data_IF_969187515427
#
_entry.id   IF_969187515427
#
_cell.length_a   1.000
_cell.length_b   1.000
_cell.length_c   1.000
_cell.angle_alpha   90.00
_cell.angle_beta   90.00
_cell.angle_gamma   90.00
#
_symmetry.space_group_name_H-M   'P 1'
#
loop_
_entity.id
_entity.type
_entity.pdbx_description
1 polymer ?
#
# COMPACT_ATOMS: atom_id res chain seq x y z
N UNK A 1 9.87 -4.14 -17.66
CA UNK A 1 9.06 -4.83 -16.89
C UNK A 1 8.37 -3.52 -16.56
N UNK A 2 7.14 -3.86 -15.87
CA UNK A 2 6.42 -2.33 -15.23
C UNK A 2 6.71 -3.09 -13.53
N UNK A 3 7.24 -1.85 -12.58
CA UNK A 3 7.41 -2.65 -11.60
C UNK A 3 5.98 -1.19 -11.11
N UNK A 4 5.74 -1.90 -9.50
CA UNK A 4 4.16 -0.92 -9.09
C UNK A 4 5.15 -0.83 -6.97
N UNK A 5 4.73 0.30 -6.69
CA UNK A 5 4.59 0.04 -5.33
C UNK A 5 2.99 -0.26 -5.20
N UNK A 6 2.33 -0.31 -3.80
CA UNK A 6 0.99 -0.77 -3.41
C UNK A 6 0.36 0.20 -3.27
N UNK A 7 0.41 0.47 -1.93
CA UNK A 7 -0.02 1.37 -0.64
C UNK A 7 0.46 3.23 -1.12
N UNK A 8 -0.80 3.79 -1.77
CA UNK A 8 -0.97 5.20 -2.17
C UNK A 8 -0.20 5.30 -3.50
N UNK A 9 -0.12 4.01 -4.15
CA UNK A 9 0.13 4.13 -5.53
C UNK A 9 -1.06 3.47 -6.29
N UNK A 10 -1.17 2.01 -5.87
CA UNK A 10 -2.37 1.15 -6.74
C UNK A 10 -3.75 1.35 -5.88
N UNK A 11 -3.69 1.85 -4.96
CA UNK A 11 -4.99 1.95 -4.34
C UNK A 11 -4.69 3.02 -2.95
N UNK A 12 -5.99 3.29 -2.36
CA UNK A 12 -5.82 4.70 -1.29
C UNK A 12 -5.60 3.99 0.35
N UNK A 13 -4.45 3.92 0.63
CA UNK A 13 -4.14 3.29 2.01
C UNK A 13 -5.01 3.53 2.84
N UNK A 14 -5.53 4.93 3.06
CA UNK A 14 -6.26 5.40 4.18
C UNK A 14 -7.87 4.36 3.71
N UNK A 15 -7.75 3.79 2.71
CA UNK A 15 -9.24 3.02 2.61
C UNK A 15 -8.85 1.40 3.56
N UNK A 16 -7.69 1.40 3.17
CA UNK A 16 -7.01 -0.43 4.51
C UNK A 16 -7.38 0.52 5.95
N UNK A 17 -7.17 1.18 6.26
CA UNK A 17 -7.46 2.05 7.67
C UNK A 17 -8.80 1.80 8.17
N UNK A 18 -9.66 2.63 6.69
CA UNK A 18 -11.06 2.42 7.13
C UNK A 18 -11.71 1.35 6.92
N UNK A 19 -11.16 0.22 6.36
CA UNK A 19 -11.52 -0.91 6.14
C UNK A 19 -11.46 -1.66 7.93
N UNK A 20 -10.14 -1.38 8.32
CA UNK A 20 -9.87 -2.17 9.55
C UNK A 20 -10.59 -1.70 10.95
N UNK A 21 -10.86 -0.56 10.84
CA UNK A 21 -11.52 0.46 11.89
C UNK A 21 -12.93 -0.19 11.74
N UNK A 22 -13.49 -0.46 10.43
CA UNK A 22 -15.04 -1.16 10.32
C UNK A 22 -15.24 -2.71 10.81
N UNK A 23 -13.69 -3.18 10.43
CA UNK A 23 -13.98 -4.74 10.93
C UNK A 23 -14.04 -4.56 12.95
N UNK A 24 -13.17 -4.06 13.32
CA UNK A 24 -13.33 -3.73 14.48
C UNK A 24 -14.78 -3.31 15.35
N UNK A 25 -15.63 -2.05 14.70
CA UNK A 25 -16.44 -1.81 14.62
C UNK A 25 -17.79 -2.43 14.66
N UNK A 26 -17.57 -3.40 13.57
CA UNK A 26 -18.79 -4.72 13.49
C UNK A 26 -18.35 -5.63 14.68
N UNK A 27 -17.30 -5.96 15.45
CA UNK A 27 -17.38 -7.28 16.19
C UNK A 27 -17.66 -6.46 17.49
N UNK A 28 -17.40 -5.08 17.44
CA UNK A 28 -18.11 -4.31 19.02
C UNK A 28 -19.11 -4.47 18.97
N UNK A 29 -20.01 -4.06 18.16
CA UNK A 29 -21.26 -4.32 17.57
C UNK A 29 -22.14 -5.57 18.00
N UNK A 30 -21.37 -6.52 17.53
CA UNK A 30 -21.95 -7.97 17.02
C UNK A 30 -22.36 -8.28 18.92
N UNK A 31 -21.22 -8.21 19.43
CA UNK A 31 -21.27 -8.55 21.23
C UNK A 31 -21.68 -7.19 21.83
N UNK A 32 -22.15 -6.61 21.11
CA UNK A 32 -22.95 -5.44 22.11
C UNK A 32 -22.30 -4.70 23.03
N UNK A 33 -20.97 -4.00 22.46
CA UNK A 33 -20.15 -3.32 23.23
C UNK A 33 -20.38 -1.78 22.84
N UNK A 34 -20.23 -1.79 21.33
CA UNK A 34 -20.81 -0.28 20.92
C UNK A 34 -21.27 -0.37 20.05
N UNK A 35 -21.89 0.63 18.94
CA UNK A 35 -22.40 0.87 17.80
C UNK A 35 -21.00 0.86 17.12
N UNK A 36 -21.17 0.06 15.95
CA UNK A 36 -20.36 0.18 14.74
C UNK A 36 -19.81 1.30 14.28
N UNK A 37 -21.08 2.48 14.05
CA UNK A 37 -20.64 3.98 13.43
C UNK A 37 -19.95 4.65 14.57
N UNK A 38 -20.45 4.14 15.77
CA UNK A 38 -19.44 4.95 16.97
C UNK A 38 -18.32 4.88 17.42
N UNK A 39 -18.01 3.60 17.63
CA UNK A 39 -16.37 2.74 16.71
C UNK A 39 -15.74 3.50 15.90
N UNK A 40 -15.91 3.28 14.69
CA UNK A 40 -15.84 4.00 13.34
C UNK A 40 -14.96 5.50 14.04
N UNK A 41 -15.93 6.22 14.04
CA UNK A 41 -15.90 7.68 14.19
C UNK A 41 -15.36 8.03 15.47
N UNK A 42 -14.96 7.34 16.25
CA UNK A 42 -14.08 7.22 17.34
C UNK A 42 -12.16 7.00 16.94
N UNK A 43 -12.49 6.34 16.18
CA UNK A 43 -10.99 6.00 15.59
C UNK A 43 -10.89 7.12 14.75
N UNK A 44 -11.26 7.44 14.05
CA UNK A 44 -10.73 8.27 12.87
C UNK A 44 -10.92 9.67 13.30
N UNK A 45 -11.36 9.86 14.52
CA UNK A 45 -10.90 11.28 15.23
C UNK A 45 -9.01 11.35 16.27
N UNK A 46 -8.94 9.84 16.51
CA UNK A 46 -7.74 9.75 16.98
C UNK A 46 -6.61 10.47 15.53
N UNK A 47 -5.32 10.93 16.33
CA UNK A 47 -4.49 11.09 15.92
C UNK A 47 -3.81 10.01 14.87
N UNK A 48 -3.44 9.09 15.79
CA UNK A 48 -2.82 8.13 15.24
C UNK A 48 -3.54 6.63 15.17
N UNK A 49 -3.43 5.87 15.09
CA UNK A 49 -4.29 4.19 14.99
C UNK A 49 -4.13 3.86 16.59
N UNK A 50 -2.81 3.93 16.41
CA UNK A 50 -2.29 3.36 17.72
C UNK A 50 -2.80 4.13 19.25
N UNK A 51 -2.70 5.26 19.20
CA UNK A 51 -3.75 6.27 20.31
C UNK A 51 -5.28 5.81 20.18
N UNK A 52 -5.65 5.69 18.82
CA UNK A 52 -7.14 5.22 18.98
C UNK A 52 -7.12 3.69 19.45
N UNK A 53 -6.18 3.22 19.04
CA UNK A 53 -6.96 1.77 19.73
C UNK A 53 -6.50 1.84 21.29
N UNK A 54 -5.93 2.57 21.60
CA UNK A 54 -5.57 2.42 23.59
C UNK A 54 -6.61 2.96 24.18
N UNK A 55 -7.25 4.23 23.62
CA UNK A 55 -8.08 5.27 23.72
C UNK A 55 -9.46 4.49 24.01
N UNK A 56 -9.73 3.98 22.69
CA UNK A 56 -11.16 3.10 22.62
C UNK A 56 -11.06 2.10 23.68
N UNK A 57 -10.13 1.23 23.99
CA UNK A 57 -9.70 0.03 24.68
C UNK A 57 -9.63 0.46 26.45
N UNK A 58 -9.82 1.30 26.39
CA UNK A 58 -9.63 2.50 28.02
C UNK A 58 -11.29 2.53 28.13
N UNK A 59 -11.89 3.32 26.52
CA UNK A 59 -13.34 3.65 27.34
C UNK A 59 -13.99 2.42 27.35
N UNK A 60 -14.09 1.46 26.48
CA UNK A 60 -14.87 0.51 26.49
C UNK A 60 -14.55 -0.32 28.26
N UNK A 61 -12.99 -0.69 28.55
CA UNK A 61 -12.80 -1.28 29.86
C UNK A 61 -14.04 -0.05 31.27
N UNK A 62 -14.08 1.26 30.95
CA UNK A 62 -14.55 2.16 31.87
C UNK A 62 -15.99 1.09 31.92
N UNK A 63 -17.05 1.28 30.61
CA UNK A 63 -17.83 1.11 30.69
C UNK A 63 -18.55 -0.71 30.37
N UNK A 64 -17.41 -1.44 30.57
CA UNK A 64 -17.59 -2.74 30.26
C UNK A 64 -16.45 -3.78 30.73
N UNK A 65 -16.06 -3.51 32.44
CA UNK A 65 -14.75 -4.08 33.42
C UNK A 65 -14.74 -5.29 33.03
N UNK A 66 -13.60 -5.79 32.64
CA UNK A 66 -13.28 -7.17 32.57
C UNK A 66 -13.49 -7.31 30.79
N UNK A 67 -13.49 -6.75 30.17
CA UNK A 67 -13.67 -6.67 28.59
C UNK A 67 -12.46 -7.02 27.75
N UNK A 68 -12.36 -8.41 27.05
CA UNK A 68 -11.61 -8.55 26.23
C UNK A 68 -11.09 -7.98 24.70
N UNK A 69 -11.94 -6.70 24.90
CA UNK A 69 -11.89 -6.27 23.42
C UNK A 69 -10.77 -4.88 23.84
N UNK A 70 -9.07 -5.27 24.32
CA UNK A 70 -8.02 -4.66 24.63
C UNK A 70 -7.53 -3.77 23.02
N UNK A 71 -6.69 -2.87 23.25
CA UNK A 71 -5.95 -2.41 22.21
C UNK A 71 -5.30 -4.01 21.44
N UNK A 72 -4.79 -4.73 22.14
CA UNK A 72 -4.32 -5.78 21.36
C UNK A 72 -4.98 -6.55 20.44
N UNK A 73 -6.20 -7.05 21.09
CA UNK A 73 -7.08 -7.36 20.09
C UNK A 73 -7.62 -6.40 19.30
N UNK A 74 -8.00 -4.99 19.34
CA UNK A 74 -8.08 -4.10 18.22
C UNK A 74 -6.53 -3.96 16.68
N UNK A 75 -5.57 -4.58 17.36
CA UNK A 75 -4.58 -4.68 16.29
C UNK A 75 -4.75 -5.59 16.24
N UNK A 76 -4.78 -7.09 16.84
CA UNK A 76 -4.96 -8.30 15.73
C UNK A 76 -5.78 -8.64 14.60
N UNK A 77 -7.27 -7.31 15.40
CA UNK A 77 -8.41 -7.54 14.48
C UNK A 77 -8.13 -6.90 12.79
N UNK A 78 -7.65 -5.23 13.43
CA UNK A 78 -7.07 -4.61 12.74
C UNK A 78 -6.26 -5.22 11.39
N UNK A 79 -5.26 -6.11 11.81
CA UNK A 79 -3.89 -7.14 10.99
C UNK A 79 -4.49 -8.18 10.02
N UNK A 80 -5.66 -8.49 10.75
CA UNK A 80 -5.66 -9.88 10.06
C UNK A 80 -7.17 -10.02 9.57
N UNK A 81 -8.33 -8.82 9.65
CA UNK A 81 -9.13 -8.29 8.86
C UNK A 81 -8.97 -8.79 7.33
N UNK A 82 -10.17 -9.07 6.72
CA UNK A 82 -10.39 -8.82 4.95
C UNK A 82 -10.27 -7.53 4.83
N UNK A 83 -9.77 -7.13 3.75
CA UNK A 83 -9.72 -5.52 3.79
C UNK A 83 -11.27 -5.63 2.66
N UNK A 84 -11.78 -3.93 2.65
CA UNK A 84 -12.83 -4.09 1.80
C UNK A 84 -12.23 -2.93 1.25
N UNK A 85 -11.55 -3.12 0.24
CA UNK A 85 -10.79 -1.91 -0.56
C UNK A 85 -10.56 -2.15 -1.95
N UNK A 86 -10.21 -1.18 -2.92
CA UNK A 86 -10.47 -0.88 -3.66
C UNK A 86 -9.16 -0.45 -5.03
N UNK A 87 -9.48 -0.65 -6.16
CA UNK A 87 -7.93 0.20 -6.43
C UNK A 87 -8.14 1.37 -7.05
N UNK A 88 -7.51 2.32 -7.39
CA UNK A 88 -7.53 3.56 -7.53
C UNK A 88 -8.19 3.81 -8.98
N UNK A 89 -8.32 4.88 -9.55
CA UNK A 89 -8.97 5.65 -10.56
C UNK A 89 -8.11 5.37 -11.71
N UNK A 90 -8.41 4.38 -12.76
CA UNK A 90 -7.72 3.99 -13.90
C UNK A 90 -6.33 2.96 -13.55
N UNK A 91 -6.57 2.64 -12.46
CA UNK A 91 -5.51 1.52 -11.98
C UNK A 91 -5.57 0.47 -12.60
N UNK A 92 -6.82 0.06 -12.79
CA UNK A 92 -7.65 -1.28 -13.72
C UNK A 92 -6.70 -1.19 -15.16
N UNK A 93 -7.47 -0.34 -15.89
CA UNK A 93 -6.91 0.22 -17.32
C UNK A 93 -5.29 0.29 -17.05
N UNK A 94 -4.64 0.90 -16.55
CA UNK A 94 -3.09 0.48 -16.40
C UNK A 94 -2.96 -0.99 -16.77
N UNK A 95 -3.42 -1.85 -15.61
CA UNK A 95 -2.58 -3.42 -15.55
C UNK A 95 -3.03 -3.93 -16.49
N UNK A 96 -4.53 -4.28 -17.38
CA UNK A 96 -4.96 -4.35 -18.41
C UNK A 96 -4.35 -3.88 -19.25
N UNK A 97 -3.63 -2.46 -19.81
CA UNK A 97 -2.89 -1.91 -20.30
C UNK A 97 -1.72 -2.99 -20.99
N UNK A 98 -0.68 -3.32 -19.61
CA UNK A 98 0.29 -3.53 -19.28
C UNK A 98 0.10 -5.29 -19.61
N UNK A 99 -1.32 -6.08 -19.55
CA UNK A 99 -0.90 -7.41 -19.52
C UNK A 99 -1.55 -7.53 -21.12
N UNK A 100 -1.95 -6.67 -21.64
CA UNK A 100 -2.25 -6.74 -23.25
C UNK A 100 -1.54 -6.78 -24.03
N UNK A 101 0.18 -5.78 -23.67
CA UNK A 101 1.01 -5.88 -24.09
C UNK A 101 2.13 -6.69 -23.79
N UNK A 102 1.63 -7.52 -23.06
CA UNK A 102 2.48 -8.67 -22.78
C UNK A 102 3.86 -8.13 -21.70
N UNK A 103 3.07 -6.98 -21.24
CA UNK A 103 4.31 -6.72 -20.09
C UNK A 103 4.45 -7.05 -18.61
N UNK A 104 5.62 -7.97 -17.94
CA UNK A 104 5.38 -8.16 -17.23
C UNK A 104 5.28 -7.39 -16.11
N UNK A 105 4.50 -7.46 -14.89
CA UNK A 105 4.39 -6.94 -13.92
C UNK A 105 4.79 -7.41 -12.27
N UNK A 106 5.47 -6.13 -11.75
CA UNK A 106 5.95 -6.39 -10.08
C UNK A 106 5.57 -5.75 -9.34
N UNK A 107 5.46 -6.17 -7.89
CA UNK A 107 5.40 -5.57 -6.79
C UNK A 107 6.41 -5.14 -6.07
N UNK A 108 6.61 -4.08 -5.23
CA UNK A 108 7.59 -3.80 -4.28
C UNK A 108 6.73 -3.12 -3.82
N UNK A 109 6.52 -3.69 -2.23
CA UNK A 109 6.01 -3.08 -1.11
C UNK A 109 6.27 -3.15 0.26
N UNK A 110 6.02 -2.09 0.96
CA UNK A 110 6.91 -2.17 2.53
C UNK A 110 5.65 -2.89 3.07
N UNK A 111 5.73 -3.52 4.18
CA UNK A 111 5.20 -3.83 5.01
C UNK A 111 4.64 -5.59 6.00
N UNK A 112 4.03 -5.49 6.34
CA UNK A 112 3.69 -7.17 7.30
C UNK A 112 3.38 -8.36 6.13
N UNK A 113 3.73 -9.30 5.77
CA UNK A 113 3.89 -10.34 4.91
C UNK A 113 2.27 -10.46 4.94
N UNK A 114 1.09 -11.05 5.89
CA UNK A 114 -0.13 -11.47 5.86
C UNK A 114 -0.94 -10.12 5.47
N UNK A 115 -0.48 -8.86 5.93
CA UNK A 115 -1.31 -7.91 5.44
C UNK A 115 -1.12 -7.33 3.82
N UNK A 116 0.35 -7.30 3.85
CA UNK A 116 0.40 -7.06 2.03
C UNK A 116 -0.20 -8.08 0.99
N UNK A 117 -0.40 -9.61 1.34
CA UNK A 117 -1.05 -10.63 0.79
C UNK A 117 -2.11 -10.19 0.69
N UNK A 118 -2.99 -10.26 2.03
CA UNK A 118 -4.49 -9.88 2.13
C UNK A 118 -4.93 -8.60 1.15
N UNK A 119 -4.22 -7.19 1.01
CA UNK A 119 -4.77 -6.26 0.12
C UNK A 119 -3.94 -6.88 -1.37
N UNK A 120 -3.45 -7.30 -2.07
CA UNK A 120 -3.10 -7.83 -3.04
C UNK A 120 -3.82 -8.52 -3.71
N UNK A 121 -4.67 -9.65 -2.50
CA UNK A 121 -5.55 -10.54 -2.61
C UNK A 121 -7.00 -9.86 -2.51
N UNK A 122 -7.24 -9.06 -2.23
CA UNK A 122 -8.91 -8.19 -2.42
C UNK A 122 -8.41 -7.03 -3.26
N UNK A 123 -7.64 -6.57 -3.86
CA UNK A 123 -7.39 -5.72 -5.21
C UNK A 123 -7.49 -6.80 -6.27
N UNK A 124 -7.37 -7.94 -5.98
CA UNK A 124 -7.48 -9.06 -7.26
C UNK A 124 -6.32 -8.59 -8.13
N UNK A 125 -4.39 -8.64 -7.60
CA UNK A 125 -3.43 -8.24 -8.40
C UNK A 125 -2.77 -9.19 -8.86
N UNK A 126 -3.13 -10.44 -7.97
CA UNK A 126 -2.91 -11.87 -8.18
C UNK A 126 -2.97 -12.54 -9.53
N UNK A 127 -4.37 -11.76 -10.49
CA UNK A 127 -4.91 -11.76 -11.65
C UNK A 127 -4.06 -11.02 -12.95
N UNK A 128 -2.93 -10.45 -12.42
CA UNK A 128 -1.86 -9.31 -13.15
C UNK A 128 -0.59 -9.86 -12.64
N UNK A 129 0.01 -10.20 -11.53
CA UNK A 129 1.09 -10.48 -10.89
C UNK A 129 1.44 -11.59 -10.63
N UNK A 130 2.33 -12.42 -11.43
CA UNK A 130 2.86 -13.96 -10.28
C UNK A 130 3.82 -13.32 -9.10
N UNK A 131 3.00 -14.40 -8.94
CA UNK A 131 3.48 -14.69 -6.88
C UNK A 131 5.64 -14.26 -7.01
N UNK A 132 6.30 -14.68 -7.70
CA UNK A 132 7.52 -14.96 -7.68
C UNK A 132 7.68 -13.02 -8.38
N UNK A 133 7.31 -12.33 -8.63
CA UNK A 133 7.03 -10.82 -9.18
C UNK A 133 6.39 -10.10 -7.71
N UNK A 134 6.18 -10.76 -6.64
CA UNK A 134 5.97 -10.11 -5.87
C UNK A 134 6.71 -9.83 -4.14
N UNK A 135 7.55 -8.61 -3.90
CA UNK A 135 8.49 -8.38 -3.08
C UNK A 135 7.95 -7.95 -1.76
N UNK A 136 7.76 -8.34 -0.52
CA UNK A 136 7.05 -7.64 0.36
C UNK A 136 8.43 -8.02 1.23
N UNK A 137 8.69 -6.57 2.11
CA UNK A 137 9.75 -6.24 2.84
C UNK A 137 9.37 -7.21 4.34
N UNK A 138 8.08 -7.60 4.94
CA UNK A 138 8.37 -8.41 5.58
C UNK A 138 8.60 -10.12 5.46
N UNK A 139 8.69 -10.05 3.78
CA UNK A 139 8.70 -11.68 3.50
C UNK A 139 10.85 -11.75 3.24
N UNK A 140 11.06 -10.61 2.83
CA UNK A 140 12.64 -10.17 2.14
C UNK A 140 13.68 -10.39 3.56
N UNK A 141 12.51 -8.97 4.57
CA UNK A 141 13.72 -8.57 5.70
C UNK A 141 14.56 -7.21 5.36
N UNK A 142 13.84 -6.76 3.98
CA UNK A 142 14.66 -5.95 3.53
C UNK A 142 13.64 -4.69 2.91
N UNK A 143 13.38 -3.78 3.65
CA UNK A 143 12.60 -2.88 2.87
C UNK A 143 13.27 -1.73 1.58
N UNK A 144 12.22 -0.92 1.16
CA UNK A 144 12.39 0.20 -0.13
C UNK A 144 13.93 0.92 0.06
N UNK A 145 13.78 1.70 1.13
CA UNK A 145 15.02 1.82 2.35
C UNK A 145 16.40 1.43 1.40
N UNK A 146 16.73 0.10 1.25
CA UNK A 146 17.82 -0.42 0.81
C UNK A 146 17.88 -1.05 -0.88
N UNK A 147 18.70 -1.31 -1.65
CA UNK A 147 18.82 -1.83 -2.85
C UNK A 147 18.00 -3.34 -3.00
N UNK A 148 18.21 -4.04 -2.25
CA UNK A 148 17.77 -5.26 -2.09
C UNK A 148 16.43 -5.91 -2.50
N UNK A 149 15.43 -5.10 -1.89
CA UNK A 149 13.84 -5.38 -2.77
C UNK A 149 13.61 -5.03 -4.32
N UNK A 150 14.58 -4.52 -5.00
CA UNK A 150 14.45 -3.83 -6.27
C UNK A 150 15.76 -5.10 -7.27
N UNK A 151 17.13 -5.05 -6.93
CA UNK A 151 17.96 -6.30 -6.89
C UNK A 151 16.97 -7.88 -7.16
N UNK A 152 16.61 -7.87 -6.19
CA UNK A 152 16.03 -9.26 -5.82
C UNK A 152 14.76 -9.59 -7.24
N UNK A 153 13.85 -8.41 -7.32
CA UNK A 153 13.09 -8.32 -8.60
C UNK A 153 14.10 -8.34 -9.85
N UNK A 154 14.39 -7.72 -10.11
CA UNK A 154 15.29 -8.02 -11.16
C UNK A 154 16.43 -9.34 -11.40
N UNK A 155 16.99 -9.78 -10.39
CA UNK A 155 17.10 -11.13 -10.76
C UNK A 155 16.34 -12.07 -10.88
N UNK A 156 15.34 -11.99 -10.21
CA UNK A 156 13.98 -12.99 -10.91
C UNK A 156 14.19 -12.76 -12.19
N UNK A 157 14.12 -11.51 -13.06
CA UNK A 157 13.63 -11.42 -14.26
C UNK A 157 14.69 -11.10 -15.15
N UNK A 158 15.27 -11.87 -15.19
CA UNK A 158 16.89 -11.65 -16.20
C UNK A 158 16.94 -11.02 -18.28
N UNK A 159 15.32 -11.35 -18.30
CA UNK A 159 14.87 -11.32 -19.99
C UNK A 159 14.48 -9.96 -19.52
N UNK A 160 14.16 -9.53 -18.77
CA UNK A 160 13.54 -8.15 -18.73
C UNK A 160 15.07 -6.95 -19.04
N UNK A 161 15.47 -6.24 -20.26
CA UNK A 161 16.49 -5.66 -20.35
C UNK A 161 16.24 -4.15 -19.70
N UNK A 162 14.43 -3.72 -19.58
CA UNK A 162 14.32 -2.63 -19.08
C UNK A 162 13.10 -2.50 -17.97
N UNK A 163 13.04 -1.48 -17.12
CA UNK A 163 12.58 -1.74 -15.63
C UNK A 163 12.12 -0.48 -15.53
N UNK A 164 10.43 0.33 -15.58
CA UNK A 164 9.81 1.29 -14.93
C UNK A 164 9.25 1.25 -13.64
N UNK A 165 9.60 1.81 -12.49
CA UNK A 165 9.00 1.81 -11.20
C UNK A 165 8.18 2.81 -10.98
N UNK A 166 7.04 2.82 -10.64
CA UNK A 166 5.98 3.39 -10.34
C UNK A 166 5.48 3.38 -8.66
N UNK A 167 5.92 4.42 -7.91
CA UNK A 167 5.63 4.64 -6.67
C UNK A 167 5.02 6.11 -6.09
N UNK A 168 4.65 6.25 -5.07
CA UNK A 168 4.51 7.63 -4.57
C UNK A 168 5.32 8.25 -3.42
N UNK A 169 5.95 7.49 -2.84
CA UNK A 169 7.12 8.52 -1.32
C UNK A 169 8.56 8.61 -2.08
N UNK A 170 8.93 9.97 -2.26
CA UNK A 170 10.23 10.44 -2.54
C UNK A 170 11.03 9.64 -1.68
N UNK A 171 10.63 9.87 -0.32
CA UNK A 171 11.78 9.04 0.81
C UNK A 171 12.38 8.18 0.70
N UNK A 172 11.58 7.04 -0.25
CA UNK A 172 12.08 5.70 0.05
C UNK A 172 12.12 4.96 -1.71
N UNK A 173 11.30 5.56 -2.74
CA UNK A 173 10.56 4.59 -3.48
C UNK A 173 11.46 4.88 -4.68
N UNK A 174 12.26 5.95 -4.98
CA UNK A 174 13.07 5.97 -6.34
C UNK A 174 14.90 6.29 -6.43
N UNK A 175 15.24 6.11 -4.98
CA UNK A 175 16.53 6.35 -4.81
C UNK A 175 16.86 5.51 -5.36
N UNK A 176 17.06 3.99 -5.22
CA UNK A 176 17.57 2.56 -5.62
C UNK A 176 17.22 2.55 -7.06
N UNK A 177 15.99 2.60 -7.53
CA UNK A 177 15.90 2.63 -8.73
C UNK A 177 16.46 3.27 -9.93
N UNK A 178 16.62 4.18 -9.69
CA UNK A 178 17.40 5.45 -9.92
C UNK A 178 18.74 5.13 -10.03
N UNK A 179 19.59 4.41 -8.89
CA UNK A 179 20.71 4.48 -8.74
C UNK A 179 21.25 3.00 -9.64
N UNK A 180 20.49 2.03 -9.93
CA UNK A 180 19.73 0.95 -10.85
C UNK A 180 19.43 1.07 -12.78
N UNK A 181 19.43 2.75 -12.55
CA UNK A 181 19.18 3.07 -14.10
C UNK A 181 17.47 2.31 -14.89
N UNK A 182 16.70 2.45 -13.78
CA UNK A 182 15.36 2.07 -14.08
C UNK A 182 14.76 3.45 -14.66
N UNK A 183 13.69 3.87 -15.39
CA UNK A 183 13.13 4.87 -15.30
C UNK A 183 11.96 4.38 -13.93
N UNK A 184 11.95 6.08 -13.65
CA UNK A 184 10.87 6.19 -12.55
C UNK A 184 9.58 6.88 -12.55
N UNK A 185 8.70 6.85 -12.06
CA UNK A 185 7.35 7.73 -12.20
C UNK A 185 6.54 7.95 -10.73
N UNK A 186 6.42 9.04 -10.39
CA UNK A 186 6.03 9.52 -9.30
C UNK A 186 4.15 9.22 -9.49
N UNK A 187 3.22 9.20 -8.60
CA UNK A 187 2.13 9.27 -8.91
C UNK A 187 1.91 10.42 -8.12
N UNK A 188 1.04 11.28 -8.26
CA UNK A 188 1.02 13.00 -7.20
C UNK A 188 -0.37 12.74 -6.87
N UNK A 189 -0.64 12.96 -5.06
CA UNK A 189 -0.79 12.84 -4.43
C UNK A 189 -2.17 14.10 -4.89
N UNK A 190 -2.93 14.37 -5.77
CA UNK A 190 -3.70 15.75 -5.91
C UNK A 190 -5.46 15.97 -5.04
N UNK A 191 -4.98 15.03 -4.15
CA UNK A 191 -6.39 14.90 -3.51
C UNK A 191 -6.03 15.17 -1.78
N UNK A 192 -4.77 15.21 -1.25
CA UNK A 192 -4.46 15.05 -0.36
C UNK A 192 -5.00 14.33 0.80
N UNK A 193 -4.91 12.90 0.21
CA UNK A 193 -5.33 11.76 0.94
C UNK A 193 -4.53 10.61 1.42
N UNK A 194 -3.02 10.79 0.59
CA UNK A 194 -2.37 9.91 0.96
C UNK A 194 -1.30 9.91 2.78
N UNK A 195 -0.97 9.14 3.06
CA UNK A 195 -0.37 8.72 4.60
C UNK A 195 0.88 9.48 4.63
N UNK A 196 1.55 9.33 3.41
CA UNK A 196 3.10 10.00 3.40
C UNK A 196 3.13 11.50 2.64
N UNK A 197 3.71 12.33 3.41
CA UNK A 197 3.82 13.49 2.85
C UNK A 197 4.76 13.58 1.84
N UNK A 198 4.49 13.68 0.02
CA UNK A 198 4.98 13.95 -1.07
C UNK A 198 6.11 14.94 -0.78
N UNK A 199 5.66 16.13 -0.75
CA UNK A 199 6.06 18.00 -1.01
C UNK A 199 7.38 18.24 0.65
N UNK A 200 8.00 16.62 0.37
CA UNK A 200 9.38 16.74 1.25
C UNK A 200 10.92 17.26 0.81
N UNK A 201 11.61 17.68 1.40
CA UNK A 201 12.95 17.64 0.81
C UNK A 201 13.93 16.88 1.40
N UNK A 202 14.12 16.02 -0.46
CA UNK A 202 14.39 14.66 -0.14
C UNK A 202 16.30 14.97 -0.67
N UNK A 203 17.55 14.13 -0.77
CA UNK A 203 18.55 14.33 -1.73
C UNK A 203 18.43 14.10 -3.11
N UNK A 204 19.67 14.62 -4.06
CA UNK A 204 19.48 14.44 -5.27
C UNK A 204 19.40 12.90 -5.66
N UNK A 205 18.76 12.51 -6.46
CA UNK A 205 18.36 11.06 -7.05
C UNK A 205 17.76 10.20 -5.86
N UNK A 206 16.49 11.15 -5.39
CA UNK A 206 15.77 10.30 -4.58
C UNK A 206 14.20 10.81 -5.11
N UNK A 207 14.28 11.88 -6.28
CA UNK A 207 13.58 12.17 -7.42
C UNK A 207 12.73 11.26 -8.28
N UNK A 208 11.87 10.91 -8.61
CA UNK A 208 11.22 10.04 -9.73
C UNK A 208 12.21 11.09 -10.85
N UNK A 209 12.12 10.32 -12.16
CA UNK A 209 12.19 11.09 -13.53
C UNK A 209 11.07 11.65 -13.97
N UNK A 210 9.76 11.51 -14.08
CA UNK A 210 8.69 11.07 -14.61
C UNK A 210 7.54 11.67 -13.44
N UNK A 211 6.65 12.77 -13.41
CA UNK A 211 5.53 12.57 -12.56
C UNK A 211 4.53 12.49 -13.58
N UNK A 212 3.19 11.91 -12.58
CA UNK A 212 2.02 12.12 -13.14
C UNK A 212 0.85 12.39 -12.38
N UNK A 213 -0.63 12.32 -12.85
CA UNK A 213 -1.56 12.80 -11.85
C UNK A 213 -2.28 11.64 -12.33
N UNK A 214 -2.22 10.75 -13.04
CA UNK A 214 -3.66 9.84 -13.38
C UNK A 214 -2.80 8.53 -13.80
N UNK A 215 -3.47 7.58 -13.43
CA UNK A 215 -2.03 6.27 -13.20
C UNK A 215 -2.16 5.51 -15.16
N UNK A 216 -3.30 5.93 -15.63
CA UNK A 216 -2.95 5.59 -17.33
C UNK A 216 -2.01 6.16 -18.03
N UNK A 217 -1.54 7.72 -17.11
CA UNK A 217 -0.35 8.35 -18.27
C UNK A 217 0.63 7.47 -17.62
N UNK A 218 1.05 6.29 -16.86
CA UNK A 218 2.26 5.52 -16.71
C UNK A 218 2.61 5.06 -17.72
N UNK A 219 1.20 4.37 -18.46
CA UNK A 219 1.49 3.61 -19.47
C UNK A 219 2.08 4.37 -20.71
N UNK A 220 1.69 5.60 -20.90
CA UNK A 220 1.97 6.32 -22.21
C UNK A 220 3.90 6.96 -21.96
N UNK A 221 4.13 6.80 -20.85
CA UNK A 221 5.63 7.10 -20.02
C UNK A 221 6.39 5.63 -20.48
N UNK A 222 6.01 4.59 -20.45
CA UNK A 222 6.50 3.32 -20.45
C UNK A 222 6.49 2.87 -22.34
N UNK A 223 5.46 3.54 -22.77
CA UNK A 223 5.57 3.60 -24.28
C UNK A 223 6.44 4.38 -25.53
N UNK A 224 6.77 5.51 -24.63
CA UNK A 224 8.10 6.27 -25.57
C UNK A 224 9.19 6.09 -25.92
N UNK A 225 9.42 4.49 -25.49
CA UNK A 225 11.13 4.48 -25.93
C UNK A 225 11.23 2.68 -26.57
N UNK A 226 10.23 2.50 -27.02
CA UNK A 226 9.53 1.67 -27.83
C UNK A 226 10.46 1.73 -29.42
#
# INVERSE_FOLDING_TARGET
>A
MFVADLDDTLFDEIDYVRSGYRAIGRELEHYSIMPCAEAVLFLEASSTTAEGFDDLSAKIWVDHPGSRFNAQWMVDTYRYHIPDISLRPGALDLLEGLKRRGVPIGIITDGRSATQRAKIKALGLDRFVADGNIIISGETGADKTTSLPFETLANRNPGCSRFLYLGDNPAKDFRWPNAMGWDTVEIIDSEGIHIHPQNIEVPPGYRAHYTISRLPEALAIFDQDR
#
